data_IF_090905960137
#
_entry.id   IF_090905960137
#
_cell.length_a   1.000
_cell.length_b   1.000
_cell.length_c   1.000
_cell.angle_alpha   90.00
_cell.angle_beta   90.00
_cell.angle_gamma   90.00
#
_symmetry.space_group_name_H-M   'P 1'
#
loop_
_entity.id
_entity.type
_entity.pdbx_description
1 polymer ?
#
# COMPACT_ATOMS: atom_id res chain seq x y z
N UNK A 1 18.64 15.65 -16.75
CA UNK A 1 18.76 15.03 -15.15
C UNK A 1 18.97 13.39 -15.55
N UNK A 2 19.49 12.72 -17.10
CA UNK A 2 19.43 11.46 -16.78
C UNK A 2 21.39 10.98 -17.34
N UNK A 3 21.92 11.83 -17.57
CA UNK A 3 23.47 11.92 -17.62
C UNK A 3 24.05 10.76 -16.79
N UNK A 4 23.71 10.61 -15.84
CA UNK A 4 24.55 9.57 -14.55
C UNK A 4 23.65 8.63 -14.52
N UNK A 5 22.59 8.39 -14.63
CA UNK A 5 21.76 6.57 -14.38
C UNK A 5 22.31 5.76 -15.60
N UNK A 6 21.52 4.70 -14.83
CA UNK A 6 22.27 3.36 -15.44
C UNK A 6 20.97 3.18 -17.04
N UNK A 7 22.03 2.54 -17.67
CA UNK A 7 21.59 1.89 -19.35
C UNK A 7 20.56 0.93 -18.84
N UNK A 8 19.81 0.63 -19.55
CA UNK A 8 18.71 -0.79 -19.52
C UNK A 8 18.42 -0.91 -21.10
N UNK A 9 19.50 -1.50 -21.31
CA UNK A 9 19.33 -2.42 -22.85
C UNK A 9 18.71 -3.52 -23.14
N UNK A 10 18.47 -4.02 -24.51
CA UNK A 10 17.35 -5.12 -24.46
C UNK A 10 16.51 -5.30 -23.85
N UNK A 11 15.40 -3.63 -23.32
CA UNK A 11 14.46 -4.26 -22.42
C UNK A 11 12.76 -4.25 -23.65
N UNK A 12 12.61 -5.45 -22.86
CA UNK A 12 11.11 -5.72 -22.85
C UNK A 12 10.50 -5.76 -21.72
N UNK A 13 8.70 -4.93 -21.94
CA UNK A 13 7.84 -5.12 -21.03
C UNK A 13 7.95 -6.62 -20.03
N UNK A 14 7.78 -6.57 -19.24
CA UNK A 14 7.62 -7.94 -18.19
C UNK A 14 6.67 -7.57 -17.21
N UNK A 15 5.78 -8.22 -16.35
CA UNK A 15 4.38 -8.01 -16.03
C UNK A 15 4.40 -9.24 -14.61
N UNK A 16 4.65 -9.08 -13.63
CA UNK A 16 4.18 -9.56 -12.38
C UNK A 16 3.48 -9.25 -11.15
N UNK A 17 3.25 -10.45 -10.95
CA UNK A 17 1.99 -9.77 -9.38
C UNK A 17 3.10 -9.16 -8.07
N UNK A 18 2.30 -8.33 -7.90
CA UNK A 18 3.27 -7.32 -6.85
C UNK A 18 2.23 -8.12 -5.35
N UNK A 19 3.11 -7.84 -4.44
CA UNK A 19 2.34 -7.49 -3.09
C UNK A 19 1.57 -6.07 -2.63
N UNK A 20 0.77 -5.97 -2.08
CA UNK A 20 -0.12 -4.78 -1.97
C UNK A 20 -0.96 -4.99 -1.01
N UNK A 21 -1.49 -3.65 -0.02
CA UNK A 21 -2.34 -3.95 1.08
C UNK A 21 -3.67 -3.47 0.65
N UNK A 22 -4.67 -4.46 0.93
CA UNK A 22 -5.81 -3.64 0.47
C UNK A 22 -6.87 -3.59 2.03
N UNK A 23 -7.42 -2.49 2.00
CA UNK A 23 -8.42 -1.92 3.56
C UNK A 23 -9.20 -0.48 3.07
N UNK A 24 -9.63 -0.52 3.99
CA UNK A 24 -10.45 1.08 3.86
C UNK A 24 -9.56 2.30 4.10
N UNK A 25 -9.67 3.25 3.25
CA UNK A 25 -8.25 4.31 3.67
C UNK A 25 -9.06 6.14 4.23
N UNK A 26 -8.30 6.84 4.48
CA UNK A 26 -8.90 7.42 5.13
C UNK A 26 -7.88 8.75 5.17
N UNK A 27 -8.35 10.03 4.16
CA UNK A 27 -7.35 11.11 4.59
C UNK A 27 -6.31 11.08 3.52
N UNK A 28 -6.89 10.64 1.83
CA UNK A 28 -6.03 10.19 0.78
C UNK A 28 -6.59 11.59 0.22
N UNK A 29 -5.44 12.37 -0.54
CA UNK A 29 -5.45 13.57 -0.82
C UNK A 29 -6.23 13.65 -2.11
N UNK A 30 -6.15 12.81 -2.79
CA UNK A 30 -7.57 12.39 -4.26
C UNK A 30 -8.21 11.78 -3.94
N UNK A 31 -8.43 10.86 -2.79
CA UNK A 31 -9.90 9.88 -2.52
C UNK A 31 -10.55 10.56 -1.35
N UNK A 32 -11.19 11.47 -1.77
CA UNK A 32 -12.48 12.14 -0.27
C UNK A 32 -13.10 11.00 0.30
N UNK A 33 -13.32 11.09 1.73
CA UNK A 33 -13.80 10.24 2.23
C UNK A 33 -13.54 9.54 3.54
N UNK A 34 -14.40 8.42 4.04
CA UNK A 34 -13.25 7.62 5.23
C UNK A 34 -13.67 6.21 5.02
N UNK A 35 -12.83 5.32 5.13
CA UNK A 35 -12.89 4.13 4.71
C UNK A 35 -13.42 3.11 3.61
N UNK A 36 -13.04 4.05 2.40
CA UNK A 36 -13.22 3.65 0.89
C UNK A 36 -12.29 2.66 0.82
N UNK A 37 -12.79 1.55 0.35
CA UNK A 37 -11.79 -0.02 0.03
C UNK A 37 -10.91 0.95 -1.32
N UNK A 38 -9.65 0.31 -0.75
CA UNK A 38 -8.64 0.25 -2.03
C UNK A 38 -7.55 -1.04 -1.92
N UNK A 39 -6.90 -1.51 -2.67
CA UNK A 39 -5.92 -2.06 -2.94
C UNK A 39 -4.62 -0.99 -3.52
N UNK A 40 -3.35 -0.58 -2.51
CA UNK A 40 -2.42 0.11 -3.17
C UNK A 40 -1.63 -0.44 -4.03
N UNK A 41 -0.84 0.48 -4.77
CA UNK A 41 0.28 0.21 -5.56
C UNK A 41 1.33 -0.99 -4.57
N UNK A 42 2.39 -1.59 -5.30
CA UNK A 42 3.58 -2.43 -4.47
C UNK A 42 4.25 -2.11 -3.47
N UNK A 43 4.17 -2.68 -2.35
CA UNK A 43 4.21 -2.69 -1.05
C UNK A 43 5.92 -2.94 -0.80
N UNK A 44 6.49 -2.44 -0.52
CA UNK A 44 7.85 -2.19 -0.41
C UNK A 44 8.14 -2.14 1.46
N UNK A 45 7.94 -1.64 2.29
CA UNK A 45 7.82 -1.68 3.36
C UNK A 45 6.70 -1.90 4.01
N UNK A 46 7.03 -2.52 5.36
CA UNK A 46 5.57 -3.37 6.47
C UNK A 46 6.64 -2.93 7.65
N UNK A 47 6.19 -1.93 8.74
CA UNK A 47 6.13 -2.37 9.95
C UNK A 47 5.40 -2.25 10.81
N UNK A 48 4.80 -3.07 11.36
CA UNK A 48 3.44 -2.90 12.73
C UNK A 48 3.72 -2.36 13.84
N UNK A 49 5.15 -2.69 14.50
CA UNK A 49 5.57 -1.56 15.27
C UNK A 49 6.05 -0.31 15.25
N UNK A 50 6.39 0.16 13.91
CA UNK A 50 5.84 1.69 13.84
C UNK A 50 4.61 2.54 13.06
N UNK A 51 3.44 0.92 13.28
CA UNK A 51 2.30 1.12 12.76
C UNK A 51 1.94 2.31 11.08
N UNK A 52 3.18 1.65 10.13
CA UNK A 52 4.02 2.26 8.86
C UNK A 52 3.79 1.59 7.84
N UNK A 53 3.55 1.91 6.57
CA UNK A 53 4.08 1.35 5.20
C UNK A 53 4.11 2.55 4.27
N UNK A 54 5.44 1.32 3.15
CA UNK A 54 5.80 2.43 1.89
C UNK A 54 5.57 1.62 0.93
N UNK A 55 4.73 2.02 -0.05
CA UNK A 55 4.22 1.30 -1.44
C UNK A 55 4.92 2.34 -2.01
N UNK A 56 5.28 2.03 -3.33
CA UNK A 56 5.33 3.03 -4.68
C UNK A 56 5.24 4.10 -4.38
N UNK A 57 3.27 4.38 -4.61
CA UNK A 57 2.80 5.95 -4.63
C UNK A 57 3.35 6.62 -3.11
N UNK A 58 2.93 6.05 -2.17
CA UNK A 58 2.82 6.67 -0.97
C UNK A 58 3.09 6.27 -0.26
N UNK A 59 3.20 6.93 1.40
CA UNK A 59 3.31 5.98 2.78
C UNK A 59 1.74 6.39 3.74
N UNK A 60 1.57 5.41 4.02
CA UNK A 60 0.69 4.85 4.86
C UNK A 60 0.44 4.61 6.24
N UNK A 61 -0.14 5.11 7.22
CA UNK A 61 -0.49 4.99 8.36
C UNK A 61 -1.31 3.77 9.14
N UNK A 62 -0.63 2.74 9.55
CA UNK A 62 -2.04 1.37 9.52
C UNK A 62 -2.70 1.82 10.62
N UNK A 63 -4.00 1.19 10.02
CA UNK A 63 -4.54 1.26 11.32
C UNK A 63 -4.97 -0.22 12.13
N UNK A 64 -5.98 -0.49 12.42
CA UNK A 64 -6.26 -2.02 12.73
C UNK A 64 -6.16 -3.03 11.50
N UNK A 65 -5.33 -4.54 11.89
CA UNK A 65 -5.67 -5.69 10.63
C UNK A 65 -6.75 -5.54 10.44
N UNK A 66 -7.14 -6.47 9.73
CA UNK A 66 -8.41 -6.94 9.04
C UNK A 66 -9.37 -8.35 9.95
N UNK A 67 -8.18 -9.22 10.50
CA UNK A 67 -8.45 -9.99 11.20
C UNK A 67 -9.01 -9.70 12.73
N UNK A 68 -8.39 -8.23 13.03
CA UNK A 68 -9.27 -7.67 14.36
C UNK A 68 -10.28 -6.95 14.58
N UNK A 69 -11.12 -7.06 12.91
CA UNK A 69 -12.14 -6.41 12.67
C UNK A 69 -13.39 -7.39 12.96
N UNK A 70 -13.07 -8.63 12.38
CA UNK A 70 -13.81 -9.53 12.52
C UNK A 70 -14.38 -10.16 13.76
N UNK A 71 -12.84 -10.06 14.73
CA UNK A 71 -13.31 -10.50 15.97
C UNK A 71 -14.12 -9.93 17.21
N UNK A 72 -14.31 -8.39 16.66
CA UNK A 72 -14.85 -7.16 17.72
C UNK A 72 -16.54 -7.62 16.92
N UNK A 73 -16.63 -8.06 15.53
CA UNK A 73 -18.21 -8.41 15.22
C UNK A 73 -18.58 -9.98 15.69
N UNK A 74 -17.89 -11.02 16.24
CA UNK A 74 -18.55 -11.99 16.52
C UNK A 74 -18.63 -12.10 18.16
N UNK A 75 -18.43 -10.77 18.92
CA UNK A 75 -17.94 -10.37 20.26
C UNK A 75 -19.42 -9.47 20.59
N UNK A 76 -20.30 -8.74 19.77
CA UNK A 76 -21.37 -7.87 19.78
C UNK A 76 -22.49 -8.32 19.40
#
# INVERSE_FOLDING_TARGET
MLKDAPVLDYWVRGEFPVTCLVGGVAGHPTLPGKGRPIRTSDLWLLSEDHSCARTLSRWYRLGRPFETVHEETVLS
#
